data_IF_337419607258
#
_entry.id   IF_337419607258
#
_cell.length_a   1.000
_cell.length_b   1.000
_cell.length_c   1.000
_cell.angle_alpha   90.00
_cell.angle_beta   90.00
_cell.angle_gamma   90.00
#
_symmetry.space_group_name_H-M   'P 1'
#
loop_
_entity.id
_entity.type
_entity.pdbx_description
1 polymer ?
#
# COMPACT_ATOMS: atom_id res chain seq x y z
N UNK A 1 38.57 13.12 37.38
CA UNK A 1 38.03 11.75 37.36
C UNK A 1 36.94 10.92 37.74
N UNK A 2 35.97 10.63 36.76
CA UNK A 2 35.07 10.11 37.47
C UNK A 2 34.74 8.49 36.36
N UNK A 3 35.23 7.65 37.06
CA UNK A 3 34.93 6.23 36.35
C UNK A 3 33.48 6.08 35.57
N UNK A 4 32.80 5.81 34.67
CA UNK A 4 31.85 5.35 33.81
C UNK A 4 32.61 3.77 33.95
N UNK A 5 31.76 2.74 34.81
CA UNK A 5 31.57 1.22 35.12
C UNK A 5 30.45 1.29 34.35
N UNK A 6 30.55 1.50 32.80
CA UNK A 6 29.35 0.29 31.94
C UNK A 6 30.11 -0.96 32.31
N UNK A 7 28.88 -2.05 33.12
CA UNK A 7 28.44 -3.23 33.32
C UNK A 7 27.25 -3.49 32.61
N UNK A 8 27.52 -3.11 30.81
CA UNK A 8 26.58 -3.67 29.99
C UNK A 8 26.68 -5.23 29.93
N UNK A 9 25.39 -6.12 30.40
CA UNK A 9 25.87 -7.77 29.90
C UNK A 9 26.24 -7.81 28.88
N UNK A 10 27.16 -8.28 28.24
CA UNK A 10 28.13 -8.74 27.36
C UNK A 10 27.26 -9.53 26.29
N UNK A 11 26.08 -8.96 25.77
CA UNK A 11 25.37 -10.18 24.51
C UNK A 11 26.46 -10.78 24.04
N UNK A 12 25.80 -11.70 23.73
CA UNK A 12 26.68 -12.83 23.43
C UNK A 12 26.40 -12.84 21.56
N UNK A 13 27.40 -12.91 20.62
CA UNK A 13 26.84 -12.98 19.41
C UNK A 13 27.82 -13.73 19.04
N UNK A 14 26.56 -14.94 17.73
CA UNK A 14 26.72 -15.62 16.78
C UNK A 14 26.85 -15.40 15.65
N UNK A 15 27.38 -15.87 14.80
CA UNK A 15 28.00 -15.52 13.12
C UNK A 15 27.41 -17.11 12.43
N UNK A 16 26.35 -16.53 11.87
CA UNK A 16 26.03 -17.72 10.82
C UNK A 16 25.44 -17.24 9.29
N UNK A 17 26.59 -18.25 8.54
CA UNK A 17 26.50 -17.83 7.23
C UNK A 17 25.19 -18.56 6.35
N UNK A 18 24.66 -18.05 5.48
CA UNK A 18 24.35 -18.79 3.93
C UNK A 18 24.99 -19.06 2.76
N UNK A 19 25.24 -20.51 2.67
CA UNK A 19 25.18 -20.92 1.74
C UNK A 19 24.72 -21.59 0.38
N UNK A 20 25.08 -21.73 -0.81
CA UNK A 20 23.97 -21.91 -2.26
C UNK A 20 24.46 -21.05 -3.03
N UNK A 21 23.84 -21.85 -4.13
CA UNK A 21 23.79 -21.46 -5.71
C UNK A 21 23.35 -19.71 -5.50
N UNK A 22 23.37 -18.96 -6.63
CA UNK A 22 22.50 -17.57 -6.92
C UNK A 22 21.28 -18.04 -7.20
N UNK A 23 20.10 -17.23 -6.90
CA UNK A 23 19.22 -17.17 -7.02
C UNK A 23 18.06 -18.51 -6.06
N UNK A 24 18.50 -18.95 -4.75
CA UNK A 24 18.43 -19.97 -4.45
C UNK A 24 17.68 -19.43 -3.14
N UNK A 25 17.51 -18.18 -3.17
CA UNK A 25 16.56 -17.54 -1.96
C UNK A 25 16.78 -17.04 -0.46
N UNK A 26 18.56 -17.33 -0.31
CA UNK A 26 19.26 -16.94 1.01
C UNK A 26 18.63 -15.68 1.45
N UNK A 27 19.19 -14.81 0.97
CA UNK A 27 18.68 -13.01 1.15
C UNK A 27 17.18 -12.57 1.25
N UNK A 28 16.50 -13.53 1.08
CA UNK A 28 14.98 -13.46 1.14
C UNK A 28 14.90 -14.50 2.20
N UNK A 29 15.04 -15.05 3.02
CA UNK A 29 14.84 -16.41 4.33
C UNK A 29 15.64 -15.37 5.20
N UNK A 30 16.75 -14.56 4.94
CA UNK A 30 17.47 -14.28 6.02
C UNK A 30 16.69 -12.98 6.39
N UNK A 31 16.14 -12.10 5.32
CA UNK A 31 15.40 -10.75 5.60
C UNK A 31 13.64 -11.38 6.35
N UNK A 32 13.01 -12.08 5.77
CA UNK A 32 11.93 -13.20 6.19
C UNK A 32 12.30 -13.20 7.51
N UNK A 33 13.29 -13.73 8.33
CA UNK A 33 13.22 -14.48 9.74
C UNK A 33 13.82 -13.50 10.28
N UNK A 34 14.33 -12.48 10.05
CA UNK A 34 15.24 -11.05 10.69
C UNK A 34 13.87 -10.10 11.18
N UNK A 35 13.42 -9.70 10.07
CA UNK A 35 12.75 -8.38 10.05
C UNK A 35 11.19 -8.94 9.63
N UNK A 36 10.41 -10.21 8.93
CA UNK A 36 9.49 -10.29 8.90
C UNK A 36 9.24 -10.00 7.76
N UNK A 37 9.59 -9.29 6.73
CA UNK A 37 9.26 -9.16 5.34
C UNK A 37 10.10 -9.92 4.06
N UNK A 38 9.50 -10.28 3.44
CA UNK A 38 9.64 -10.95 2.36
C UNK A 38 10.10 -10.18 0.81
N UNK A 39 10.88 -10.37 0.23
CA UNK A 39 11.25 -9.54 -1.29
C UNK A 39 11.16 -10.48 -2.00
N UNK A 40 10.95 -10.58 -3.42
CA UNK A 40 10.87 -11.42 -4.88
C UNK A 40 12.18 -10.75 -5.49
N UNK A 41 12.90 -10.05 -5.08
CA UNK A 41 13.50 -8.82 -5.86
C UNK A 41 15.05 -10.14 -6.13
N UNK A 42 15.07 -10.18 -6.99
CA UNK A 42 16.64 -10.10 -7.38
C UNK A 42 17.02 -9.02 -8.03
N UNK A 43 16.99 -8.09 -7.06
CA UNK A 43 17.66 -6.70 -7.08
C UNK A 43 18.95 -6.42 -8.07
N UNK A 44 18.97 -5.82 -8.95
CA UNK A 44 20.11 -5.26 -9.58
C UNK A 44 21.29 -5.19 -8.68
N UNK A 45 21.91 -5.53 -7.91
CA UNK A 45 22.91 -5.55 -7.12
C UNK A 45 23.11 -4.04 -6.78
N UNK A 46 22.66 -3.35 -5.65
CA UNK A 46 23.18 -1.95 -5.25
C UNK A 46 24.46 -2.48 -5.28
N UNK A 47 25.84 -1.91 -5.79
CA UNK A 47 27.00 -1.88 -6.16
C UNK A 47 27.66 -1.29 -5.03
N UNK A 48 26.81 -1.77 -3.73
CA UNK A 48 28.02 -1.91 -2.90
C UNK A 48 28.13 -2.98 -1.69
N UNK A 49 29.22 -3.64 -1.85
CA UNK A 49 30.18 -5.02 -1.22
C UNK A 49 28.97 -5.98 -0.90
N UNK A 50 28.83 -7.15 -1.94
CA UNK A 50 29.19 -8.61 -1.66
C UNK A 50 28.08 -9.24 -0.32
N UNK A 51 27.44 -8.83 0.62
CA UNK A 51 26.76 -9.50 1.72
C UNK A 51 25.45 -8.56 2.16
N UNK A 52 24.44 -9.15 2.02
CA UNK A 52 23.35 -8.58 3.06
C UNK A 52 23.29 -8.91 4.37
N UNK A 53 23.33 -7.88 5.57
CA UNK A 53 23.55 -8.33 6.60
C UNK A 53 22.13 -8.11 7.90
N UNK A 54 21.88 -9.50 8.05
CA UNK A 54 20.63 -9.69 8.67
C UNK A 54 20.91 -9.86 10.43
N UNK A 55 19.90 -9.20 11.44
CA UNK A 55 20.41 -9.41 12.24
C UNK A 55 18.72 -9.94 13.42
N UNK A 56 18.96 -11.05 14.08
CA UNK A 56 17.90 -11.47 14.93
C UNK A 56 18.18 -11.60 16.44
N UNK A 57 17.71 -10.60 17.43
CA UNK A 57 17.66 -11.00 18.62
C UNK A 57 16.74 -12.08 18.95
N UNK A 58 17.53 -13.20 19.55
CA UNK A 58 16.89 -14.20 20.13
C UNK A 58 17.49 -14.62 21.63
N UNK A 59 16.11 -15.14 22.71
CA UNK A 59 16.41 -15.30 23.59
C UNK A 59 16.72 -16.66 24.27
N UNK A 60 17.63 -17.32 24.37
CA UNK A 60 18.22 -18.49 24.78
C UNK A 60 18.56 -18.98 26.09
N UNK A 61 18.21 -20.07 26.62
CA UNK A 61 17.99 -20.31 28.43
C UNK A 61 18.72 -19.43 29.03
N UNK A 62 17.55 -18.05 29.13
CA UNK A 62 17.76 -16.75 29.81
C UNK A 62 18.48 -16.27 29.17
N UNK A 63 19.32 -16.49 28.28
CA UNK A 63 20.48 -15.07 27.52
C UNK A 63 20.32 -14.40 26.40
N UNK A 64 20.45 -13.54 26.28
CA UNK A 64 20.24 -12.97 25.35
C UNK A 64 21.71 -12.79 24.11
N UNK A 65 20.97 -13.46 23.06
CA UNK A 65 21.83 -13.74 21.94
C UNK A 65 21.63 -12.79 20.84
N UNK A 66 22.83 -12.33 20.24
CA UNK A 66 21.86 -11.48 18.64
C UNK A 66 22.46 -12.69 17.81
N UNK A 67 21.92 -12.94 16.74
CA UNK A 67 22.32 -13.85 15.69
C UNK A 67 22.42 -12.71 14.66
N UNK A 68 23.93 -13.43 14.39
CA UNK A 68 24.44 -12.06 12.70
C UNK A 68 24.28 -13.06 11.91
N UNK A 69 23.34 -12.89 10.75
CA UNK A 69 23.45 -13.43 9.69
C UNK A 69 24.23 -13.03 8.40
N UNK A 70 25.04 -13.72 7.97
CA UNK A 70 25.50 -13.53 6.83
C UNK A 70 25.55 -13.89 5.20
N UNK A 71 25.04 -13.08 4.10
CA UNK A 71 24.57 -13.80 3.70
C UNK A 71 25.71 -13.56 2.55
N UNK A 72 25.78 -14.99 1.79
CA UNK A 72 27.04 -15.16 0.73
C UNK A 72 26.64 -15.09 -0.53
N UNK A 73 27.42 -14.52 -1.49
CA UNK A 73 26.75 -14.80 -2.81
C UNK A 73 26.74 -16.15 -3.67
N UNK A 74 26.06 -16.33 -4.11
CA UNK A 74 25.45 -17.53 -4.80
C UNK A 74 26.47 -17.73 -6.31
N UNK A 75 26.75 -16.62 -6.90
CA UNK A 75 27.62 -16.08 -8.04
C UNK A 75 28.86 -16.74 -8.10
N UNK A 76 29.97 -17.38 -8.84
CA UNK A 76 31.30 -17.99 -8.72
C UNK A 76 32.51 -17.04 -8.65
N UNK A 77 32.13 -15.81 -9.20
CA UNK A 77 32.71 -14.61 -9.48
C UNK A 77 32.99 -13.52 -8.33
N UNK A 78 32.45 -13.81 -7.01
CA UNK A 78 32.63 -13.51 -5.84
C UNK A 78 33.31 -14.31 -4.58
N UNK A 79 33.91 -15.59 -5.73
CA UNK A 79 34.74 -16.54 -4.45
C UNK A 79 35.59 -15.84 -3.81
N UNK A 80 36.68 -14.75 -4.21
CA UNK A 80 37.58 -14.38 -3.67
C UNK A 80 36.99 -13.31 -2.25
N UNK A 81 35.54 -12.72 -2.74
CA UNK A 81 35.48 -11.76 -1.44
C UNK A 81 34.89 -12.97 -0.26
N UNK A 82 34.12 -14.12 -0.73
CA UNK A 82 33.55 -14.99 -0.17
C UNK A 82 34.30 -15.55 1.03
N UNK A 83 35.81 -15.84 0.46
CA UNK A 83 36.76 -16.16 1.65
C UNK A 83 36.57 -15.79 2.97
N UNK A 84 36.57 -14.66 2.72
CA UNK A 84 36.91 -13.72 4.28
C UNK A 84 36.12 -13.76 5.64
N UNK A 85 34.38 -14.27 5.02
CA UNK A 85 33.61 -14.80 5.36
C UNK A 85 33.37 -16.04 6.14
N UNK A 86 34.36 -17.01 5.76
CA UNK A 86 34.12 -18.39 6.16
C UNK A 86 34.88 -18.87 7.82
N UNK A 87 35.57 -17.35 7.87
CA UNK A 87 36.75 -17.37 9.18
C UNK A 87 35.74 -17.32 10.20
N UNK A 88 35.93 -17.76 11.72
CA UNK A 88 35.53 -17.74 12.33
C UNK A 88 33.82 -18.02 13.02
N UNK A 89 33.32 -18.84 11.76
CA UNK A 89 31.93 -18.69 11.24
C UNK A 89 31.21 -19.89 12.98
N UNK A 90 30.57 -19.93 12.98
CA UNK A 90 29.71 -20.80 14.17
C UNK A 90 28.69 -21.66 13.61
N UNK A 91 27.98 -21.19 12.80
CA UNK A 91 27.12 -22.09 11.75
C UNK A 91 26.75 -21.89 10.79
N UNK A 92 26.34 -22.27 9.77
CA UNK A 92 26.05 -22.31 8.45
C UNK A 92 24.28 -23.14 8.17
N UNK A 93 23.61 -22.40 7.14
CA UNK A 93 22.19 -23.14 6.42
C UNK A 93 22.61 -22.85 4.95
N UNK A 94 22.59 -24.23 4.57
CA UNK A 94 22.75 -24.76 3.13
C UNK A 94 21.45 -24.63 2.58
N UNK A 95 21.37 -24.15 1.67
CA UNK A 95 20.39 -23.44 0.68
C UNK A 95 20.39 -24.01 -0.57
N UNK A 96 19.12 -24.93 -0.76
CA UNK A 96 18.70 -24.82 -2.60
C UNK A 96 17.64 -24.80 -3.01
N UNK A 97 17.37 -24.43 -4.31
CA UNK A 97 15.69 -24.37 -4.83
C UNK A 97 15.25 -26.15 -4.84
N UNK A 98 14.11 -26.15 -4.65
CA UNK A 98 13.43 -27.34 -4.70
C UNK A 98 12.75 -28.00 -6.00
N UNK A 99 12.84 -26.57 -7.00
CA UNK A 99 12.54 -26.74 -8.27
C UNK A 99 13.94 -26.70 -9.03
N UNK A 100 15.28 -26.93 -8.72
CA UNK A 100 16.62 -27.21 -9.17
C UNK A 100 16.99 -27.91 -8.87
N UNK A 101 17.63 -29.37 -9.41
CA UNK A 101 18.24 -30.27 -9.18
C UNK A 101 19.72 -29.89 -9.19
N UNK A 102 20.05 -28.78 -9.82
CA UNK A 102 21.96 -28.22 -10.20
C UNK A 102 21.86 -27.91 -9.09
N UNK A 103 21.19 -26.83 -8.27
CA UNK A 103 21.00 -26.13 -6.86
C UNK A 103 21.51 -27.54 -5.69
N UNK A 104 20.89 -28.36 -5.66
CA UNK A 104 20.57 -29.44 -4.87
C UNK A 104 22.37 -30.44 -5.15
N UNK A 105 22.54 -30.50 -6.25
CA UNK A 105 23.92 -31.30 -6.71
C UNK A 105 25.16 -30.43 -6.04
N UNK A 106 25.05 -29.40 -6.16
CA UNK A 106 26.05 -28.07 -6.22
C UNK A 106 25.96 -28.28 -4.20
N UNK A 107 25.84 -28.96 -3.16
CA UNK A 107 25.57 -28.42 -2.08
C UNK A 107 26.90 -28.86 -1.44
N UNK A 108 27.61 -30.22 -1.88
CA UNK A 108 28.82 -30.35 -1.82
C UNK A 108 29.96 -29.69 -2.33
N UNK A 109 29.96 -28.88 -2.90
CA UNK A 109 30.56 -28.13 -3.13
C UNK A 109 30.78 -26.61 -2.67
N UNK A 110 29.61 -26.36 -1.70
CA UNK A 110 29.74 -25.36 -0.48
C UNK A 110 30.07 -25.89 0.55
N UNK A 111 30.04 -27.01 0.91
CA UNK A 111 30.68 -27.47 2.07
C UNK A 111 32.25 -27.74 2.07
N UNK A 112 32.74 -28.36 0.49
CA UNK A 112 33.66 -28.32 0.56
C UNK A 112 34.40 -27.18 0.47
N UNK A 113 33.63 -25.70 -0.11
CA UNK A 113 34.34 -24.34 -0.02
C UNK A 113 34.41 -23.75 1.46
N UNK A 114 33.55 -24.10 1.95
CA UNK A 114 33.30 -23.23 3.78
C UNK A 114 34.28 -24.34 4.19
N UNK A 115 34.65 -25.78 4.29
CA UNK A 115 36.25 -26.46 4.89
C UNK A 115 37.05 -26.19 4.65
N UNK A 116 37.48 -25.53 3.60
CA UNK A 116 38.81 -25.17 2.51
C UNK A 116 39.11 -23.84 3.61
N UNK A 117 37.79 -22.85 3.69
CA UNK A 117 38.57 -21.39 3.47
C UNK A 117 37.94 -21.08 5.30
N UNK A 118 37.09 -22.11 6.27
CA UNK A 118 36.28 -21.73 7.88
C UNK A 118 37.65 -22.16 8.62
N UNK A 119 38.09 -23.06 8.48
CA UNK A 119 39.66 -23.55 9.30
C UNK A 119 38.54 -24.57 10.07
N UNK A 120 37.44 -25.44 10.18
CA UNK A 120 37.02 -26.22 10.48
C UNK A 120 35.65 -26.48 10.24
N UNK A 121 35.01 -27.87 10.59
CA UNK A 121 33.47 -27.96 10.81
C UNK A 121 32.99 -27.09 11.51
N UNK A 122 31.33 -26.58 11.23
CA UNK A 122 31.02 -26.18 11.71
C UNK A 122 29.59 -26.71 12.01
N UNK A 123 28.22 -26.94 12.51
CA UNK A 123 27.21 -26.93 12.44
C UNK A 123 26.64 -26.83 11.24
N UNK A 124 25.91 -27.18 10.43
CA UNK A 124 24.57 -26.72 9.31
C UNK A 124 23.38 -27.46 9.12
N UNK A 125 22.70 -27.07 9.10
CA UNK A 125 21.55 -26.70 8.67
C UNK A 125 21.48 -26.88 6.90
N UNK A 126 19.97 -28.05 6.52
CA UNK A 126 20.28 -28.36 5.36
C UNK A 126 18.79 -27.58 4.93
N UNK A 127 18.70 -26.62 4.31
CA UNK A 127 17.24 -26.07 4.16
C UNK A 127 17.18 -25.79 2.16
N UNK A 128 16.07 -26.66 2.37
CA UNK A 128 15.30 -26.76 1.00
C UNK A 128 14.11 -25.71 0.97
N UNK A 129 14.23 -24.68 -0.07
CA UNK A 129 13.46 -23.51 -0.43
C UNK A 129 12.54 -23.38 -1.65
N UNK A 130 11.81 -23.06 -1.70
CA UNK A 130 10.38 -22.69 -3.16
C UNK A 130 10.09 -23.59 -2.50
N UNK A 131 9.71 -24.38 -1.71
CA UNK A 131 8.59 -25.41 -1.89
C UNK A 131 7.13 -25.53 -2.07
N UNK A 132 6.98 -24.17 -2.48
CA UNK A 132 5.47 -23.56 -3.13
C UNK A 132 5.87 -23.54 -4.37
N UNK A 133 6.80 -24.19 -5.32
CA UNK A 133 7.12 -24.81 -6.28
C UNK A 133 7.05 -26.07 -6.59
N UNK A 134 6.94 -26.45 -8.12
CA UNK A 134 7.05 -27.55 -8.42
C UNK A 134 8.48 -28.24 -8.33
N UNK A 135 8.45 -29.41 -7.91
CA UNK A 135 9.81 -29.84 -7.14
C UNK A 135 10.18 -30.69 -8.08
N UNK A 136 11.40 -30.95 -8.49
CA UNK A 136 12.37 -31.21 -8.59
C UNK A 136 13.64 -32.45 -7.71
N UNK A 137 13.57 -31.92 -6.68
CA UNK A 137 14.39 -32.71 -5.85
C UNK A 137 13.11 -32.92 -4.64
N UNK A 138 12.80 -34.30 -4.25
CA UNK A 138 11.86 -34.50 -3.36
C UNK A 138 12.32 -34.67 -2.10
N UNK A 139 11.44 -34.42 -0.68
CA UNK A 139 12.04 -34.09 0.42
C UNK A 139 12.16 -35.44 1.60
N UNK A 140 12.34 -36.67 0.52
CA UNK A 140 12.98 -38.23 1.12
C UNK A 140 14.65 -37.98 0.61
N UNK A 141 14.73 -37.35 -0.71
CA UNK A 141 15.87 -36.85 -1.10
C UNK A 141 17.18 -36.28 -0.14
N UNK A 142 16.55 -35.17 0.43
CA UNK A 142 17.07 -33.83 1.03
C UNK A 142 17.12 -34.18 2.40
N UNK A 143 16.25 -35.14 2.80
CA UNK A 143 16.41 -35.30 4.48
C UNK A 143 17.51 -36.46 4.53
N UNK A 144 17.58 -37.43 3.40
CA UNK A 144 18.64 -38.60 3.52
C UNK A 144 20.11 -37.65 3.20
N UNK A 145 20.07 -36.77 2.74
CA UNK A 145 21.63 -35.78 2.19
C UNK A 145 22.17 -35.42 3.89
N UNK A 146 21.05 -34.59 4.19
CA UNK A 146 21.12 -34.00 5.67
C UNK A 146 21.92 -34.81 6.80
N UNK A 147 20.35 -36.11 6.88
CA UNK A 147 21.04 -37.66 7.90
C UNK A 147 22.14 -37.90 7.53
N UNK A 148 22.90 -38.11 6.29
CA UNK A 148 23.83 -38.51 5.87
C UNK A 148 25.41 -38.03 6.60
N UNK A 149 25.02 -36.69 6.96
CA UNK A 149 25.87 -35.82 7.14
C UNK A 149 25.33 -34.96 8.53
N UNK A 150 24.68 -35.78 9.47
CA UNK A 150 23.99 -35.30 10.88
C UNK A 150 23.36 -33.77 10.97
N UNK A 151 23.24 -33.51 9.52
CA UNK A 151 22.48 -32.07 9.55
C UNK A 151 20.95 -32.08 9.94
N UNK A 152 20.39 -31.41 10.25
CA UNK A 152 18.68 -31.07 10.26
C UNK A 152 18.52 -31.02 8.73
N UNK A 153 17.26 -30.87 8.74
CA UNK A 153 16.70 -30.51 6.97
C UNK A 153 15.67 -29.84 7.74
N UNK A 154 15.43 -28.65 7.57
CA UNK A 154 14.09 -27.82 6.68
C UNK A 154 13.81 -27.46 5.22
N UNK A 155 11.94 -27.30 5.44
CA UNK A 155 11.58 -26.84 3.92
C UNK A 155 10.98 -25.79 4.51
N UNK A 156 11.04 -24.40 3.48
CA UNK A 156 11.05 -23.51 3.58
C UNK A 156 10.24 -23.09 2.40
N UNK A 157 9.26 -21.85 2.41
CA UNK A 157 9.15 -21.45 1.54
C UNK A 157 8.78 -20.08 1.57
N UNK A 158 9.84 -18.92 1.22
CA UNK A 158 10.19 -17.36 1.87
C UNK A 158 9.15 -16.65 1.18
N UNK A 159 8.06 -17.13 -0.02
CA UNK A 159 7.09 -16.63 -0.91
C UNK A 159 5.91 -16.98 0.57
N UNK A 160 5.52 -17.72 0.61
CA UNK A 160 4.11 -17.97 1.52
C UNK A 160 4.06 -18.45 3.26
N UNK A 161 5.61 -18.18 3.89
CA UNK A 161 5.85 -18.47 4.88
C UNK A 161 4.74 -19.18 5.65
N UNK A 162 4.87 -20.16 5.61
CA UNK A 162 3.71 -20.73 6.57
C UNK A 162 3.10 -20.28 7.95
N UNK A 163 2.51 -19.54 8.23
CA UNK A 163 1.04 -18.88 7.38
C UNK A 163 1.20 -17.39 6.99
N UNK A 164 0.68 -17.66 5.45
CA UNK A 164 0.43 -16.30 4.71
C UNK A 164 -1.15 -15.81 5.03
N UNK A 165 -0.98 -14.46 4.62
CA UNK A 165 -1.91 -13.68 4.51
C UNK A 165 -1.97 -13.37 2.82
N UNK A 166 -2.52 -13.03 2.62
CA UNK A 166 -3.31 -12.77 0.65
C UNK A 166 -2.58 -11.01 0.49
N UNK A 167 -2.29 -10.96 -0.67
CA UNK A 167 -1.71 -9.51 -1.15
C UNK A 167 -2.07 -9.41 -2.21
N UNK A 168 -2.38 -7.84 -2.48
CA UNK A 168 -2.87 -7.13 -3.90
C UNK A 168 -1.48 -6.78 -4.69
N UNK A 169 -1.23 -6.46 -5.83
CA UNK A 169 -0.09 -6.54 -6.62
C UNK A 169 -0.64 -5.84 -7.90
N UNK A 170 -0.11 -4.41 -8.34
CA UNK A 170 -0.60 -3.52 -9.34
C UNK A 170 1.06 -3.25 -10.00
N UNK A 171 0.52 -3.96 -10.95
CA UNK A 171 1.70 -3.83 -12.08
C UNK A 171 1.68 -2.69 -13.20
N UNK A 172 3.10 -1.87 -13.03
CA UNK A 172 3.46 -0.16 -14.51
C UNK A 172 4.29 -1.25 -14.91
N UNK A 173 4.00 -0.94 -16.49
CA UNK A 173 4.76 -1.10 -17.80
C UNK A 173 5.59 0.03 -17.89
N UNK A 174 6.73 -0.24 -18.14
CA UNK A 174 7.67 0.67 -19.01
C UNK A 174 7.23 1.72 -20.20
N UNK A 175 7.33 2.88 -19.83
CA UNK A 175 6.82 3.87 -21.16
C UNK A 175 7.68 3.87 -22.51
N UNK A 176 6.80 3.87 -23.34
CA UNK A 176 7.63 4.26 -24.90
C UNK A 176 8.83 5.15 -25.01
N UNK A 177 9.88 4.89 -25.63
CA UNK A 177 10.92 5.45 -25.41
C UNK A 177 11.44 5.82 -24.25
N UNK A 178 13.17 6.02 -24.45
CA UNK A 178 14.08 6.35 -23.53
C UNK A 178 13.70 7.12 -22.27
N UNK A 179 12.76 7.33 -21.70
CA UNK A 179 12.63 7.77 -20.00
C UNK A 179 12.52 7.33 -18.99
N UNK A 180 12.99 5.76 -18.90
CA UNK A 180 13.19 5.35 -17.75
C UNK A 180 11.57 4.95 -17.76
N UNK A 181 11.78 4.32 -15.71
CA UNK A 181 10.50 4.19 -15.51
C UNK A 181 9.39 4.99 -15.78
N UNK A 182 7.90 4.87 -15.06
CA UNK A 182 6.78 5.39 -15.15
C UNK A 182 7.03 6.34 -14.44
N UNK A 183 7.08 7.89 -13.93
CA UNK A 183 7.19 8.48 -12.93
C UNK A 183 5.80 8.18 -12.04
N UNK A 184 4.20 7.86 -12.27
CA UNK A 184 3.50 7.45 -11.54
C UNK A 184 3.62 6.17 -10.48
N UNK A 185 4.18 5.10 -10.96
CA UNK A 185 4.49 4.20 -10.39
C UNK A 185 5.73 5.12 -9.46
N UNK A 186 6.91 5.38 -9.36
CA UNK A 186 7.87 6.25 -8.55
C UNK A 186 7.16 6.80 -7.31
N UNK A 187 6.15 7.95 -8.07
CA UNK A 187 5.82 8.58 -6.71
C UNK A 187 4.52 7.80 -5.88
N UNK A 188 4.05 7.10 -6.53
CA UNK A 188 2.85 6.21 -6.27
C UNK A 188 3.85 5.72 -4.54
N UNK A 189 4.81 4.80 -4.81
CA UNK A 189 6.30 4.43 -4.19
C UNK A 189 6.05 5.41 -3.25
N UNK A 190 6.55 6.75 -3.37
CA UNK A 190 7.52 7.49 -2.67
C UNK A 190 6.17 8.22 -1.42
N UNK A 191 4.80 8.48 -2.05
CA UNK A 191 3.83 9.01 -1.40
C UNK A 191 3.38 8.06 -0.09
N UNK A 192 3.52 6.77 -0.70
CA UNK A 192 2.77 5.96 0.68
C UNK A 192 3.50 5.06 1.35
N UNK A 193 5.25 5.29 1.27
CA UNK A 193 6.18 4.95 2.18
C UNK A 193 5.82 5.78 3.51
N UNK A 194 5.26 7.08 3.50
CA UNK A 194 5.59 7.84 4.51
C UNK A 194 3.92 7.86 5.83
N UNK A 195 3.02 7.49 4.31
CA UNK A 195 1.35 7.25 5.09
C UNK A 195 1.33 5.75 5.48
N UNK A 196 1.07 6.06 6.94
CA UNK A 196 0.58 5.32 7.88
C UNK A 196 -0.49 5.43 8.39
N UNK A 197 -2.02 4.90 8.03
CA UNK A 197 -2.87 5.12 9.05
C UNK A 197 -4.24 4.06 8.55
N UNK A 198 -5.09 3.89 9.64
CA UNK A 198 -6.12 2.92 9.57
C UNK A 198 -6.78 3.06 8.24
N UNK A 199 -7.27 4.32 7.66
CA UNK A 199 -7.92 4.47 6.49
C UNK A 199 -6.97 4.76 5.23
N UNK A 200 -5.97 4.50 5.23
CA UNK A 200 -4.88 4.34 4.03
C UNK A 200 -4.31 3.18 3.87
N UNK A 201 -4.84 2.59 2.57
CA UNK A 201 -4.10 1.15 2.12
C UNK A 201 -2.50 1.42 2.27
N UNK A 202 -1.86 0.09 2.90
CA UNK A 202 -0.91 0.11 3.53
C UNK A 202 0.09 -0.41 2.05
N UNK A 203 1.02 -0.05 2.05
CA UNK A 203 2.40 0.24 0.97
C UNK A 203 2.62 -1.53 1.98
N UNK A 204 3.02 -2.45 1.26
CA UNK A 204 3.69 -3.25 1.61
C UNK A 204 5.16 -4.14 1.21
N UNK A 205 5.19 -3.72 0.07
CA UNK A 205 6.19 -3.55 -1.31
C UNK A 205 6.43 -2.85 -2.07
N UNK A 206 7.73 -2.83 -2.79
CA UNK A 206 7.48 -2.42 -4.49
C UNK A 206 8.65 -3.19 -5.26
N UNK A 207 8.61 -3.83 -6.15
CA UNK A 207 9.91 -4.07 -7.10
C UNK A 207 9.40 -4.32 -8.42
N UNK A 208 10.93 -4.70 -9.06
CA UNK A 208 10.82 -4.39 -10.78
C UNK A 208 10.80 -6.04 -10.89
N UNK A 209 10.21 -6.19 -12.00
CA UNK A 209 10.14 -7.75 -12.48
C UNK A 209 9.75 -7.59 -13.99
N UNK A 210 10.33 -8.70 -15.23
CA UNK A 210 10.15 -8.75 -16.26
C UNK A 210 9.83 -7.05 -17.10
N UNK A 211 10.59 -6.05 -17.03
CA UNK A 211 10.29 -4.40 -17.01
C UNK A 211 8.98 -4.17 -16.70
N UNK A 212 8.23 -4.40 -15.84
CA UNK A 212 7.51 -3.91 -14.82
C UNK A 212 7.42 -3.69 -13.71
N UNK A 213 7.05 -2.39 -13.06
CA UNK A 213 7.18 -1.99 -11.72
C UNK A 213 6.02 -2.65 -11.18
N UNK A 214 6.29 -3.27 -9.90
CA UNK A 214 4.85 -4.24 -9.12
C UNK A 214 5.00 -3.39 -7.25
N UNK A 215 3.53 -2.89 -7.40
CA UNK A 215 3.40 -2.07 -6.21
C UNK A 215 2.55 -3.26 -5.36
N UNK A 216 3.06 -3.34 -4.05
CA UNK A 216 2.16 -4.54 -3.58
C UNK A 216 1.62 -3.76 -2.21
N UNK A 217 0.02 -4.40 -1.92
CA UNK A 217 -0.60 -3.90 -0.88
C UNK A 217 -1.08 -4.86 -0.15
N UNK A 218 -1.61 -4.30 1.09
CA UNK A 218 -2.82 -5.16 1.62
C UNK A 218 -3.54 -5.79 0.83
N UNK A 219 -4.44 -6.77 0.60
CA UNK A 219 -5.31 -6.93 0.10
C UNK A 219 -6.24 -6.82 1.08
N UNK A 220 -7.48 -6.44 0.06
CA UNK A 220 -8.39 -5.67 0.58
C UNK A 220 -10.19 -6.33 -0.04
N UNK A 221 -11.23 -7.59 0.54
CA UNK A 221 -11.50 -8.07 -0.55
C UNK A 221 -12.70 -7.45 -0.99
N UNK A 222 -13.13 -6.24 -1.07
CA UNK A 222 -14.04 -5.62 -1.45
C UNK A 222 -14.34 -3.73 -1.37
N UNK A 223 -14.94 -3.21 -2.08
CA UNK A 223 -14.46 -1.85 -2.68
C UNK A 223 -16.36 -1.16 -2.38
N UNK A 224 -15.98 -0.03 -2.09
CA UNK A 224 -17.61 0.58 -1.31
C UNK A 224 -18.62 0.46 -2.89
N UNK A 225 -18.27 0.75 -3.99
CA UNK A 225 -19.11 0.74 -4.93
C UNK A 225 -19.70 -0.28 -4.75
N UNK A 226 -19.25 -1.56 -4.56
CA UNK A 226 -20.17 -3.18 -4.50
C UNK A 226 -21.21 -3.10 -3.88
N UNK A 227 -20.56 -2.49 -2.35
CA UNK A 227 -21.55 -2.48 -1.19
C UNK A 227 -22.68 -1.50 -1.62
N UNK A 228 -22.50 -0.21 -2.46
CA UNK A 228 -23.68 0.68 -2.94
C UNK A 228 -24.57 -0.17 -4.12
N UNK A 229 -24.25 -0.53 -4.88
CA UNK A 229 -24.92 -1.13 -5.91
C UNK A 229 -25.20 -2.52 -5.30
N UNK A 230 -25.11 -3.19 -4.49
CA UNK A 230 -26.08 -4.42 -3.71
C UNK A 230 -27.38 -4.18 -2.97
N UNK A 231 -28.35 -4.53 -3.99
CA UNK A 231 -29.80 -3.65 -3.65
C UNK A 231 -30.18 -4.81 -2.31
N UNK A 232 -29.66 -5.92 -1.91
CA UNK A 232 -29.63 -7.02 -0.65
C UNK A 232 -29.39 -6.08 0.57
N UNK A 233 -28.52 -5.48 0.23
CA UNK A 233 -27.95 -4.52 1.42
C UNK A 233 -29.04 -2.91 1.65
N UNK A 234 -29.38 -2.92 2.90
CA UNK A 234 -30.01 -2.18 3.60
C UNK A 234 -29.71 -1.17 4.82
N UNK A 235 -29.30 0.59 3.67
CA UNK A 235 -28.82 1.08 4.56
C UNK A 235 -29.32 2.10 5.36
N UNK A 236 -28.43 1.88 6.62
CA UNK A 236 -28.96 2.83 7.57
C UNK A 236 -28.56 3.95 7.37
N UNK A 237 -28.68 5.19 8.44
CA UNK A 237 -28.23 6.33 8.65
C UNK A 237 -26.81 6.53 9.30
N UNK A 238 -26.75 5.01 10.43
CA UNK A 238 -25.85 5.38 11.45
C UNK A 238 -24.51 4.76 10.18
N UNK A 239 -25.01 3.28 9.23
CA UNK A 239 -23.86 3.02 8.50
C UNK A 239 -23.18 3.99 7.64
N UNK A 240 -24.07 4.82 6.99
CA UNK A 240 -23.43 6.48 5.83
C UNK A 240 -22.61 7.20 6.83
N UNK A 241 -23.20 7.51 8.40
CA UNK A 241 -21.95 8.10 8.96
C UNK A 241 -21.24 7.16 9.75
N UNK A 242 -20.92 5.99 9.46
CA UNK A 242 -19.62 5.34 10.05
C UNK A 242 -18.59 5.33 8.57
N UNK A 243 -19.47 5.34 7.31
CA UNK A 243 -18.23 5.39 6.09
C UNK A 243 -18.04 6.75 6.02
N UNK A 244 -18.65 7.46 6.04
CA UNK A 244 -18.37 8.88 5.83
C UNK A 244 -16.97 9.67 6.95
N UNK A 245 -17.29 9.36 8.27
CA UNK A 245 -16.46 9.34 8.60
C UNK A 245 -14.61 8.76 9.22
N UNK A 246 -14.85 7.71 8.20
CA UNK A 246 -13.77 6.83 8.00
C UNK A 246 -13.08 7.52 6.80
N UNK A 247 -13.97 7.88 5.43
CA UNK A 247 -13.48 8.15 4.39
C UNK A 247 -12.82 9.69 4.78
N UNK A 248 -13.69 10.34 5.53
CA UNK A 248 -13.21 11.61 6.31
C UNK A 248 -11.54 11.76 7.08
N UNK A 249 -11.62 10.47 7.82
CA UNK A 249 -10.19 10.56 8.85
C UNK A 249 -9.05 10.52 7.80
N UNK A 250 -9.30 9.34 6.47
CA UNK A 250 -7.91 9.15 5.80
C UNK A 250 -8.09 10.25 4.66
N UNK A 251 -9.31 11.20 4.42
CA UNK A 251 -8.63 12.27 3.54
C UNK A 251 -8.37 13.22 4.64
N UNK A 252 -8.27 13.64 5.51
CA UNK A 252 -7.93 14.56 6.52
C UNK A 252 -6.54 14.17 6.87
N UNK A 253 -6.19 13.24 7.52
CA UNK A 253 -4.78 12.39 6.63
C UNK A 253 -3.24 12.48 5.90
N UNK A 254 -4.37 12.49 4.31
CA UNK A 254 -3.72 12.83 3.67
C UNK A 254 -3.71 14.42 3.34
N UNK A 255 -4.77 14.82 3.96
CA UNK A 255 -4.13 16.72 3.65
C UNK A 255 -3.42 17.42 4.64
N UNK A 256 -3.03 16.68 5.99
CA UNK A 256 -2.24 17.15 6.50
C UNK A 256 -0.79 16.64 6.05
N UNK A 257 -0.88 15.70 5.74
CA UNK A 257 0.64 15.68 4.89
C UNK A 257 0.82 16.16 3.72
N UNK A 258 0.25 17.16 3.00
CA UNK A 258 0.03 17.76 1.65
C UNK A 258 -0.56 17.22 0.84
N UNK A 259 -0.91 16.25 0.75
CA UNK A 259 -1.45 14.80 -0.15
C UNK A 259 -2.55 15.20 -0.59
N UNK A 260 -3.15 15.28 -2.13
CA UNK A 260 -3.59 15.41 -3.29
C UNK A 260 -4.48 14.03 -3.56
N UNK A 261 -5.08 13.70 -3.08
CA UNK A 261 -6.12 12.01 -3.90
C UNK A 261 -6.07 12.31 -5.23
N UNK A 262 -6.87 13.64 -5.60
CA UNK A 262 -7.34 13.40 -6.72
C UNK A 262 -8.04 12.49 -7.81
N UNK A 263 -8.74 11.46 -7.28
CA UNK A 263 -9.87 10.48 -7.93
C UNK A 263 -10.58 9.72 -6.79
N UNK A 264 -11.03 10.12 -5.63
CA UNK A 264 -11.82 10.27 -4.70
C UNK A 264 -13.47 9.52 -5.18
N UNK A 265 -13.58 8.28 -5.31
CA UNK A 265 -14.89 7.63 -5.75
C UNK A 265 -14.76 6.06 -4.99
N UNK A 266 -16.05 5.47 -4.83
CA UNK A 266 -16.51 4.66 -4.27
C UNK A 266 -15.19 3.35 -4.82
N UNK A 267 -14.93 3.53 -5.68
CA UNK A 267 -14.43 2.26 -6.83
C UNK A 267 -12.91 2.22 -5.44
N UNK A 268 -12.42 3.39 -5.45
CA UNK A 268 -11.40 3.67 -4.36
C UNK A 268 -11.11 3.40 -2.93
N UNK A 269 -12.25 3.19 -2.46
CA UNK A 269 -12.81 3.33 -1.14
C UNK A 269 -12.71 1.83 -1.28
N UNK A 270 -11.46 1.15 -0.90
CA UNK A 270 -11.45 -0.46 -0.15
C UNK A 270 -11.87 -0.59 1.56
N UNK A 271 -12.65 -2.54 1.37
CA UNK A 271 -12.78 -2.33 2.71
C UNK A 271 -12.61 -3.97 2.79
N UNK A 272 -11.98 -3.77 4.44
CA UNK A 272 -11.23 -4.55 5.25
C UNK A 272 -12.30 -6.00 5.60
N UNK A 273 -11.53 -6.90 6.15
CA UNK A 273 -12.65 -7.86 6.61
C UNK A 273 -13.48 -7.86 8.01
N UNK A 274 -12.39 -6.44 8.68
CA UNK A 274 -12.92 -5.44 9.59
C UNK A 274 -13.89 -4.59 10.08
N UNK A 275 -14.05 -4.46 8.28
CA UNK A 275 -15.10 -3.36 8.05
C UNK A 275 -14.49 -1.79 7.95
N UNK A 276 -13.20 -2.02 8.20
CA UNK A 276 -12.64 -0.53 7.75
C UNK A 276 -12.39 -0.30 6.39
N UNK A 277 -12.84 1.02 5.97
CA UNK A 277 -12.33 1.63 4.73
C UNK A 277 -11.17 2.36 4.55
N UNK A 278 -10.11 2.08 3.59
CA UNK A 278 -9.22 2.52 3.14
C UNK A 278 -9.02 3.11 1.73
N UNK A 279 -8.84 4.25 1.99
CA UNK A 279 -8.28 4.81 0.54
C UNK A 279 -7.06 4.73 -0.25
N UNK A 280 -7.10 4.06 -1.05
CA UNK A 280 -7.14 3.23 -2.55
C UNK A 280 -6.26 4.16 -3.56
N UNK A 281 -5.59 3.75 -4.62
CA UNK A 281 -5.30 4.11 -5.75
C UNK A 281 -4.66 5.61 -5.81
N UNK A 282 -3.43 5.72 -5.41
CA UNK A 282 -3.07 7.26 -5.58
C UNK A 282 -1.75 7.35 -6.88
N UNK A 283 -2.68 6.56 -7.85
CA UNK A 283 -1.76 6.99 -8.94
C UNK A 283 -1.78 8.10 -9.90
N UNK A 284 -2.82 9.15 -9.18
CA UNK A 284 -3.44 10.34 -9.73
C UNK A 284 -2.56 11.13 -7.99
N UNK A 285 -2.41 10.77 -7.30
CA UNK A 285 -2.27 11.57 -6.00
C UNK A 285 -0.77 12.83 -6.23
N UNK A 286 -0.87 13.55 -5.49
CA UNK A 286 -0.01 14.97 -5.73
C UNK A 286 0.20 15.62 -4.62
N UNK A 287 1.98 16.43 -4.19
CA UNK A 287 2.06 16.78 -3.08
C UNK A 287 2.00 18.48 -3.78
N UNK A 288 0.97 19.01 -2.77
CA UNK A 288 0.57 20.18 -2.71
C UNK A 288 1.36 21.12 -1.96
N UNK A 289 1.46 22.43 -2.58
CA UNK A 289 2.30 23.88 -2.19
C UNK A 289 3.82 24.13 -2.49
N UNK A 290 4.47 23.52 -3.75
CA UNK A 290 5.05 23.91 -4.80
C UNK A 290 4.91 25.19 -5.65
N UNK A 291 5.51 26.41 -5.16
CA UNK A 291 4.97 27.49 -6.14
C UNK A 291 5.71 27.20 -7.73
N UNK A 292 5.22 27.31 -8.94
CA UNK A 292 5.57 26.88 -10.00
C UNK A 292 5.20 25.63 -10.75
N UNK A 293 4.43 24.46 -10.37
CA UNK A 293 4.03 23.45 -11.14
C UNK A 293 2.74 24.03 -11.30
N UNK A 294 1.81 23.61 -12.57
CA UNK A 294 0.59 23.79 -13.23
C UNK A 294 0.33 22.35 -13.12
N UNK A 295 -1.25 22.46 -12.45
CA UNK A 295 -1.61 20.73 -12.31
C UNK A 295 -2.34 20.57 -13.36
N UNK A 296 -2.62 19.17 -13.51
CA UNK A 296 -3.72 18.84 -14.98
C UNK A 296 -4.51 19.16 -14.73
N UNK A 297 -5.49 19.71 -15.82
CA UNK A 297 -7.18 19.86 -15.28
C UNK A 297 -7.61 17.93 -15.70
N UNK A 298 -6.98 17.27 -16.20
CA UNK A 298 -7.50 16.23 -17.00
C UNK A 298 -7.53 14.94 -16.14
N UNK A 299 -8.09 14.77 -15.11
CA UNK A 299 -8.11 13.98 -13.98
C UNK A 299 -9.69 13.97 -13.15
N UNK A 300 -9.48 12.66 -12.21
CA UNK A 300 -10.83 12.68 -11.72
C UNK A 300 -11.96 11.49 -12.56
N UNK A 301 -12.29 10.47 -12.30
CA UNK A 301 -13.57 10.07 -13.01
C UNK A 301 -14.97 11.10 -12.92
N UNK A 302 -15.53 11.39 -14.12
CA UNK A 302 -16.06 12.18 -14.51
C UNK A 302 -17.55 13.04 -13.56
N UNK A 303 -18.21 11.69 -13.10
CA UNK A 303 -19.32 11.77 -12.17
C UNK A 303 -19.14 12.70 -11.00
N UNK A 304 -17.37 12.32 -10.24
CA UNK A 304 -16.82 13.18 -9.13
C UNK A 304 -16.37 14.07 -8.92
N UNK A 305 -15.86 14.17 -10.45
CA UNK A 305 -15.38 15.97 -10.81
C UNK A 305 -15.80 17.44 -9.98
N UNK A 306 -15.00 18.00 -9.73
CA UNK A 306 -15.72 19.39 -9.03
C UNK A 306 -16.04 20.49 -10.41
N UNK A 307 -16.78 21.64 -10.32
CA UNK A 307 -17.09 22.46 -11.34
C UNK A 307 -15.35 23.25 -11.60
N UNK A 308 -14.55 23.21 -10.65
CA UNK A 308 -13.37 24.32 -10.85
C UNK A 308 -12.66 23.37 -12.13
N UNK A 309 -12.82 22.00 -11.45
CA UNK A 309 -11.91 21.41 -12.56
C UNK A 309 -12.36 20.95 -13.94
N UNK A 310 -13.57 20.63 -13.89
CA UNK A 310 -14.69 21.06 -15.39
C UNK A 310 -14.46 22.19 -16.18
N UNK A 311 -14.54 23.70 -15.58
CA UNK A 311 -13.71 24.83 -16.27
C UNK A 311 -12.19 24.63 -16.32
N UNK A 312 -11.50 24.14 -16.18
CA UNK A 312 -10.27 24.03 -16.62
C UNK A 312 -8.97 24.62 -15.45
N UNK A 313 -9.39 24.89 -14.27
CA UNK A 313 -9.04 25.33 -13.10
C UNK A 313 -7.65 24.97 -13.16
N UNK A 314 -6.58 25.44 -13.21
CA UNK A 314 -5.10 25.23 -13.68
C UNK A 314 -4.44 25.31 -11.77
N UNK A 315 -5.04 25.78 -10.81
CA UNK A 315 -4.62 25.83 -9.39
C UNK A 315 -5.41 25.40 -9.10
N UNK A 316 -5.26 24.39 -8.00
CA UNK A 316 -6.51 24.14 -6.75
C UNK A 316 -5.97 23.22 -5.44
N UNK A 317 -6.19 23.53 -4.49
CA UNK A 317 -6.19 23.35 -3.54
C UNK A 317 -6.69 21.69 -3.00
N UNK A 318 -6.84 20.80 -1.74
CA UNK A 318 -7.59 20.11 -0.82
C UNK A 318 -9.04 19.84 -1.31
N UNK A 319 -9.31 21.04 -1.57
CA UNK A 319 -10.98 21.10 -1.48
C UNK A 319 -11.40 20.43 -2.82
N UNK A 320 -10.74 20.10 -3.56
CA UNK A 320 -10.90 19.24 -4.58
C UNK A 320 -11.23 17.84 -4.30
N UNK A 321 -10.60 17.49 -3.26
CA UNK A 321 -11.57 16.27 -2.94
C UNK A 321 -12.55 16.33 -1.88
N UNK A 322 -12.88 17.42 -1.47
CA UNK A 322 -13.99 17.36 -0.57
C UNK A 322 -15.58 17.49 -1.18
N UNK A 323 -15.48 17.92 -2.71
CA UNK A 323 -16.07 17.69 -3.76
C UNK A 323 -16.74 16.69 -4.17
N UNK A 324 -15.37 15.49 -4.01
CA UNK A 324 -15.70 14.01 -4.19
C UNK A 324 -15.76 13.32 -2.83
N UNK A 325 -15.63 13.71 -1.84
CA UNK A 325 -16.34 13.39 -0.62
C UNK A 325 -18.11 13.42 -0.65
N UNK A 326 -18.16 14.92 -1.04
CA UNK A 326 -19.78 15.46 -0.92
C UNK A 326 -20.81 14.56 -1.81
N UNK A 327 -19.93 14.11 -3.35
CA UNK A 327 -20.40 13.24 -4.36
C UNK A 327 -20.56 12.10 -3.97
N UNK A 328 -19.82 11.02 -3.27
CA UNK A 328 -19.97 9.90 -2.57
C UNK A 328 -20.74 9.74 -1.23
N UNK A 329 -20.94 10.78 -0.36
CA UNK A 329 -21.80 10.91 0.30
C UNK A 329 -23.40 11.23 0.02
N UNK A 330 -23.82 11.49 -0.55
CA UNK A 330 -24.92 11.44 -1.64
C UNK A 330 -25.32 10.50 -1.97
N UNK A 331 -23.59 9.65 -2.74
CA UNK A 331 -24.27 8.53 -3.70
C UNK A 331 -25.01 7.06 -2.60
N UNK A 332 -24.20 7.64 -1.04
CA UNK A 332 -24.65 6.89 0.20
C UNK A 332 -26.13 6.85 0.48
N UNK A 333 -26.35 8.25 0.38
CA UNK A 333 -28.03 8.27 0.43
C UNK A 333 -28.73 7.53 -0.29
N UNK A 334 -28.53 8.23 -1.88
CA UNK A 334 -29.37 7.62 -2.78
C UNK A 334 -29.20 5.89 -3.41
N UNK A 335 -28.14 5.61 -3.53
CA UNK A 335 -27.69 4.06 -4.22
C UNK A 335 -27.52 4.36 -5.52
N UNK A 336 -26.92 5.37 -6.05
CA UNK A 336 -26.86 5.93 -7.51
C UNK A 336 -26.24 7.16 -7.69
N UNK A 337 -25.05 7.43 -8.28
CA UNK A 337 -24.10 8.40 -8.43
C UNK A 337 -25.30 9.62 -8.41
N UNK A 338 -24.67 11.15 -7.65
CA UNK A 338 -25.52 12.49 -7.69
C UNK A 338 -25.39 12.78 -9.15
N UNK A 339 -24.30 13.11 -9.84
CA UNK A 339 -24.20 13.12 -11.19
C UNK A 339 -23.73 12.50 -12.19
N UNK A 340 -24.52 12.39 -13.00
CA UNK A 340 -24.08 11.03 -13.81
C UNK A 340 -23.81 11.26 -15.17
N UNK A 341 -23.18 12.84 -15.31
CA UNK A 341 -23.22 13.24 -17.07
C UNK A 341 -21.88 12.40 -17.87
N UNK A 342 -22.66 12.44 -19.32
CA UNK A 342 -21.45 11.45 -20.23
C UNK A 342 -20.85 12.34 -20.46
N UNK A 343 -20.44 13.83 -20.68
CA UNK A 343 -19.58 14.75 -21.03
C UNK A 343 -19.39 15.95 -19.99
N UNK A 344 -18.30 16.68 -19.85
CA UNK A 344 -17.75 17.71 -19.08
C UNK A 344 -18.69 18.70 -19.45
N UNK A 345 -19.63 19.15 -20.25
CA UNK A 345 -20.90 19.88 -20.53
C UNK A 345 -21.51 19.33 -19.85
N UNK A 346 -22.43 18.19 -19.77
CA UNK A 346 -23.41 17.67 -19.65
C UNK A 346 -23.36 17.55 -17.90
N UNK A 347 -21.95 17.17 -17.02
CA UNK A 347 -21.30 16.81 -16.25
C UNK A 347 -22.08 18.54 -15.27
N UNK A 348 -21.79 19.51 -15.98
CA UNK A 348 -21.81 20.79 -15.74
C UNK A 348 -23.02 21.53 -15.29
N UNK A 349 -24.46 20.66 -16.59
CA UNK A 349 -25.25 20.63 -16.63
C UNK A 349 -26.19 20.11 -15.44
N UNK A 350 -25.87 18.74 -14.82
CA UNK A 350 -26.40 17.85 -14.04
C UNK A 350 -25.85 18.71 -12.44
N UNK A 351 -25.20 19.02 -12.65
CA UNK A 351 -24.33 20.10 -11.52
C UNK A 351 -25.46 21.73 -10.96
N UNK A 352 -25.78 21.81 -12.26
CA UNK A 352 -26.56 22.99 -11.69
C UNK A 352 -27.87 22.72 -12.21
N UNK A 353 -28.42 22.04 -12.53
CA UNK A 353 -29.71 21.37 -12.50
C UNK A 353 -29.93 21.01 -10.92
N UNK A 354 -29.32 20.38 -10.34
CA UNK A 354 -29.41 20.26 -8.91
C UNK A 354 -28.82 21.67 -8.14
N UNK A 355 -27.81 22.49 -8.07
CA UNK A 355 -27.30 22.91 -7.57
C UNK A 355 -27.70 24.65 -7.56
N UNK A 356 -28.36 25.20 -8.63
CA UNK A 356 -28.43 26.05 -9.61
C UNK A 356 -27.46 26.57 -10.35
N UNK A 357 -27.06 27.81 -11.21
CA UNK A 357 -25.81 28.01 -11.96
C UNK A 357 -25.54 29.19 -10.84
N UNK A 358 -23.82 28.78 -10.55
CA UNK A 358 -22.85 29.56 -9.78
C UNK A 358 -22.82 31.13 -10.59
N UNK A 359 -22.67 32.17 -9.67
CA UNK A 359 -22.95 33.41 -10.16
C UNK A 359 -21.56 34.01 -9.65
N UNK A 360 -21.11 35.39 -9.65
CA UNK A 360 -19.96 35.92 -9.02
C UNK A 360 -20.04 36.31 -7.60
N UNK A 361 -21.09 36.04 -7.14
CA UNK A 361 -21.68 36.06 -5.76
C UNK A 361 -21.72 35.28 -5.01
N UNK A 362 -21.81 33.91 -5.71
CA UNK A 362 -21.63 32.66 -5.10
C UNK A 362 -20.03 31.70 -5.21
N UNK A 363 -19.44 32.14 -6.47
CA UNK A 363 -18.48 31.71 -6.82
C UNK A 363 -17.84 33.07 -8.01
N UNK A 364 -16.47 34.16 -6.71
CA UNK A 364 -16.27 35.33 -6.93
C UNK A 364 -15.37 34.64 -7.91
N UNK A 365 -14.56 34.94 -9.04
CA UNK A 365 -13.77 34.62 -10.27
C UNK A 365 -14.08 33.45 -10.93
N UNK A 366 -15.55 33.11 -11.13
CA UNK A 366 -15.96 32.00 -11.78
C UNK A 366 -16.26 32.07 -13.48
N UNK A 367 -15.85 33.45 -13.68
CA UNK A 367 -16.37 34.14 -15.29
C UNK A 367 -14.69 33.91 -15.62
N UNK A 368 -13.87 33.76 -14.89
CA UNK A 368 -12.27 34.05 -15.39
C UNK A 368 -11.74 32.51 -15.39
N UNK A 369 -12.59 31.70 -15.52
CA UNK A 369 -11.82 30.20 -15.23
C UNK A 369 -11.67 29.75 -17.22
N UNK A 370 -10.61 28.92 -17.21
CA UNK A 370 -10.02 29.17 -18.72
C UNK A 370 -10.96 28.54 -19.66
N UNK A 371 -11.62 28.12 -18.90
CA UNK A 371 -12.88 26.88 -20.29
C UNK A 371 -13.98 27.12 -19.67
N UNK A 372 -14.46 28.62 -19.11
CA UNK A 372 -16.01 29.06 -18.72
C UNK A 372 -16.87 29.46 -20.12
N UNK A 373 -17.67 28.37 -19.73
CA UNK A 373 -18.72 29.37 -20.59
C UNK A 373 -20.33 29.40 -19.85
N UNK A 374 -21.25 29.99 -20.33
CA UNK A 374 -22.09 30.89 -19.57
C UNK A 374 -23.51 29.88 -19.69
N UNK A 375 -23.76 29.34 -18.60
CA UNK A 375 -25.06 28.57 -18.87
C UNK A 375 -26.44 29.64 -18.78
N UNK A 376 -27.70 28.86 -19.28
CA UNK A 376 -29.02 29.39 -18.71
C UNK A 376 -28.81 28.99 -17.52
N UNK A 377 -29.35 30.66 -17.14
CA UNK A 377 -29.50 31.04 -15.41
C UNK A 377 -30.74 29.94 -14.67
N UNK A 378 -30.16 28.76 -13.71
CA UNK A 378 -31.44 27.74 -13.03
C UNK A 378 -31.01 28.17 -11.62
N UNK A 379 -32.79 28.05 -11.21
CA UNK A 379 -32.70 28.14 -9.75
C UNK A 379 -32.31 26.39 -9.42
N UNK A 380 -31.59 26.44 -8.44
CA UNK A 380 -30.88 24.83 -7.54
C UNK A 380 -32.64 24.58 -7.20
N UNK A 381 -32.43 23.25 -6.99
CA UNK A 381 -33.58 22.29 -5.79
C UNK A 381 -33.27 22.26 -4.73
N UNK A 382 -34.17 22.56 -3.86
CA UNK A 382 -33.96 22.47 -2.44
C UNK A 382 -33.13 20.78 -2.37
N UNK A 383 -32.43 20.32 -1.16
CA UNK A 383 -31.41 19.09 -1.02
C UNK A 383 -32.85 17.98 -0.01
N UNK A 384 -33.47 19.24 0.52
CA UNK A 384 -34.57 18.05 1.41
C UNK A 384 -35.75 17.27 0.00
N UNK A 385 -35.89 17.66 -0.80
CA UNK A 385 -36.76 17.29 -1.86
C UNK A 385 -36.07 15.90 -2.83
N UNK A 386 -34.91 16.06 -2.64
CA UNK A 386 -34.15 14.94 -3.31
C UNK A 386 -33.62 13.93 -2.32
N UNK A 387 -33.01 14.06 -0.75
CA UNK A 387 -32.45 13.27 -0.31
C UNK A 387 -33.81 13.44 1.15
N UNK A 388 -35.06 12.78 0.76
CA UNK A 388 -36.23 12.94 1.53
C UNK A 388 -36.02 12.43 3.10
N UNK A 389 -35.13 11.55 3.06
CA UNK A 389 -34.63 10.39 4.14
C UNK A 389 -33.81 10.85 4.68
N UNK A 390 -33.16 11.89 4.33
CA UNK A 390 -32.19 12.59 5.11
C UNK A 390 -32.27 13.97 6.22
N UNK A 391 -31.60 13.38 7.01
CA UNK A 391 -31.68 14.49 8.66
C UNK A 391 -31.22 16.13 8.15
N UNK A 392 -31.52 17.02 8.33
CA UNK A 392 -31.07 18.76 8.46
C UNK A 392 -29.97 18.74 8.32
N UNK A 393 -28.98 18.18 9.30
CA UNK A 393 -27.47 17.91 9.75
C UNK A 393 -26.35 17.27 9.11
N UNK A 394 -27.46 16.45 8.18
CA UNK A 394 -27.07 15.53 7.01
C UNK A 394 -27.10 16.40 5.79
N UNK A 395 -28.05 17.37 5.45
CA UNK A 395 -27.96 17.84 4.48
C UNK A 395 -27.30 19.50 4.61
N UNK A 396 -27.27 19.92 6.07
CA UNK A 396 -26.63 20.91 5.74
C UNK A 396 -24.88 20.46 5.53
N UNK A 397 -24.42 19.46 6.23
CA UNK A 397 -23.05 18.97 5.73
C UNK A 397 -22.83 18.71 4.56
N UNK A 398 -24.02 17.85 3.33
CA UNK A 398 -23.60 17.69 2.10
C UNK A 398 -23.90 19.26 1.56
N UNK A 399 -24.77 20.29 1.90
CA UNK A 399 -24.09 21.19 1.05
C UNK A 399 -22.97 22.24 1.29
N UNK A 400 -22.49 21.79 2.57
CA UNK A 400 -20.65 22.36 3.15
C UNK A 400 -19.78 21.55 2.07
N UNK A 401 -20.36 20.58 1.94
CA UNK A 401 -19.02 20.08 0.67
C UNK A 401 -19.40 20.58 -0.72
N UNK A 402 -20.42 20.41 -1.30
CA UNK A 402 -21.00 21.11 -2.42
C UNK A 402 -20.99 22.58 -2.60
N UNK A 403 -20.21 23.11 -2.31
CA UNK A 403 -20.13 24.64 -2.17
C UNK A 403 -18.92 24.88 -3.50
N UNK A 404 -19.80 26.02 -4.58
CA UNK A 404 -19.10 26.29 -5.75
C UNK A 404 -18.09 26.72 -5.43
N UNK A 405 -17.52 27.79 -4.93
CA UNK A 405 -16.39 28.45 -4.60
C UNK A 405 -15.97 27.07 -3.63
N UNK A 406 -14.46 26.78 -3.62
CA UNK A 406 -13.84 26.14 -3.45
C UNK A 406 -13.34 26.35 -1.96
N UNK A 407 -12.83 27.68 -1.76
CA UNK A 407 -12.06 28.45 -0.71
C UNK A 407 -13.13 28.76 0.12
N UNK A 408 -14.58 28.37 0.09
CA UNK A 408 -15.52 28.23 0.87
C UNK A 408 -15.95 26.44 1.40
N UNK A 409 -15.20 25.95 0.96
CA UNK A 409 -15.75 24.52 0.77
C UNK A 409 -15.02 23.89 2.06
N UNK A 410 -16.12 22.92 2.54
CA UNK A 410 -15.58 22.86 3.81
C UNK A 410 -14.70 21.98 3.99
N UNK A 411 -13.45 21.90 5.17
CA UNK A 411 -12.29 21.14 5.30
C UNK A 411 -12.38 19.67 5.98
N UNK A 412 -11.79 18.72 5.32
CA UNK A 412 -12.10 17.60 6.32
C UNK A 412 -11.89 17.16 7.68
N UNK A 413 -10.89 18.54 8.31
CA UNK A 413 -11.05 18.19 10.07
C UNK A 413 -12.12 18.88 10.01
N UNK A 414 -12.54 20.11 9.88
CA UNK A 414 -13.96 20.36 10.26
C UNK A 414 -14.78 19.65 9.64
N UNK A 415 -15.29 19.02 8.63
CA UNK A 415 -16.21 17.85 8.76
C UNK A 415 -16.46 16.90 9.58
N UNK A 416 -14.99 16.69 10.28
CA UNK A 416 -15.07 15.21 11.35
C UNK A 416 -15.92 16.18 12.60
N UNK A 417 -15.79 17.53 13.01
CA UNK A 417 -16.51 18.13 13.86
C UNK A 417 -17.60 18.72 13.73
N UNK A 418 -18.35 18.52 13.01
CA UNK A 418 -19.63 18.13 12.29
C UNK A 418 -20.64 18.15 13.43
N UNK A 419 -22.25 18.40 13.69
CA UNK A 419 -23.00 18.07 14.53
C UNK A 419 -23.03 16.91 13.60
N UNK A 420 -23.21 16.34 12.46
CA UNK A 420 -23.81 15.28 11.77
C UNK A 420 -22.97 14.01 12.76
N UNK A 421 -21.66 13.95 13.08
CA UNK A 421 -21.23 12.73 13.57
C UNK A 421 -20.82 12.92 15.27
N UNK A 422 -21.76 13.92 15.98
CA UNK A 422 -21.87 14.04 17.48
C UNK A 422 -23.36 13.85 18.02
N UNK A 423 -24.53 14.01 16.89
CA UNK A 423 -25.78 13.84 16.82
C UNK A 423 -26.17 12.85 16.67
N UNK A 424 -27.30 11.73 16.93
CA UNK A 424 -27.54 10.64 17.22
C UNK A 424 -28.11 10.56 15.17
N UNK A 425 -28.58 9.31 14.76
CA UNK A 425 -27.62 8.02 15.42
C UNK A 425 -26.05 8.02 15.53
N UNK A 426 -25.49 7.35 16.26
CA UNK A 426 -24.25 6.86 16.25
C UNK A 426 -23.61 5.95 15.09
N UNK A 427 -22.27 6.52 14.87
CA UNK A 427 -21.91 5.80 13.72
C UNK A 427 -21.79 4.20 14.27
N UNK A 428 -22.24 3.51 12.79
CA UNK A 428 -22.11 2.16 13.54
C UNK A 428 -20.55 1.24 13.58
N UNK A 429 -20.19 0.20 14.54
CA UNK A 429 -18.80 0.11 14.37
C UNK A 429 -18.38 -0.52 13.59
N UNK A 430 -17.16 -0.56 12.85
CA UNK A 430 -16.66 -1.49 11.57
C UNK A 430 -16.99 -2.88 11.26
N UNK A 431 -16.84 -3.55 12.90
CA UNK A 431 -17.08 -4.72 12.19
C UNK A 431 -18.51 -5.01 12.19
N UNK A 432 -19.15 -4.27 12.00
CA UNK A 432 -21.09 -4.87 12.43
C UNK A 432 -22.19 -3.88 11.19
N UNK A 433 -20.55 -3.15 9.80
CA UNK A 433 -20.44 -2.99 8.75
C UNK A 433 -21.40 -3.43 8.20
N UNK A 434 -21.99 -3.34 7.05
CA UNK A 434 -22.55 -4.72 5.94
C UNK A 434 -21.60 -4.84 5.11
N UNK A 435 -21.42 -6.28 4.91
CA UNK A 435 -20.47 -6.79 3.96
C UNK A 435 -21.10 -7.75 2.79
N UNK A 436 -20.79 -7.11 1.50
CA UNK A 436 -21.37 -7.76 0.94
C UNK A 436 -21.68 -9.10 0.78
N UNK A 437 -22.57 -9.92 0.42
CA UNK A 437 -22.39 -11.48 0.67
C UNK A 437 -21.73 -11.87 -0.59
N UNK A 438 -21.26 -12.94 -0.82
CA UNK A 438 -20.68 -13.21 -2.07
C UNK A 438 -21.30 -13.26 -3.61
N UNK A 439 -20.37 -12.94 -4.21
CA UNK A 439 -20.54 -12.58 -5.75
C UNK A 439 -19.26 -13.29 -6.30
#
# INVERSE_FOLDING_TARGET
>A
MRRRTDDQPSVLRIKVISMGDGGVGKSCVIKRYCEGTFSTLNLPFSSDFCIDYGVKPVRINNTDVRVNFWDLSGQPEFLEVRNEFYKDTQGGILMYDVSSRRSFENLDLWLAEAAKYGGGQFPCVVCANKVDKPRVVNEAEGKAFAKARGFEYFETSASTGTSGEAVAIKMFKRGKFNEGFDFTAVREVKLQTELRHPNITRLLDAFVHNDTVNVVFEILPKNLEKIINDKTIIFTRSHIKAYLQMLLRGVAHLHSHWILHRDLKPDNLLIGDDGQIKLADFGLARMYGSPNRNMTPMVCTLWYRPPELLFGAREYSNNVDMWGVGCIFAQLMLRVPLFAGMTELDQLGCIFHLLGTPTEETWPGVTSLPNYIEFTPCKGQPLSSIFTAATDDALDLLKKFLVFNPTDRISAAAALEHPYFTNAPEPTPPEKLPTAVNA
#
